data_IF_388358467036
#
_entry.id   IF_388358467036
#
_cell.length_a   1.000
_cell.length_b   1.000
_cell.length_c   1.000
_cell.angle_alpha   90.00
_cell.angle_beta   90.00
_cell.angle_gamma   90.00
#
_symmetry.space_group_name_H-M   'P 1'
#
loop_
_entity.id
_entity.type
_entity.pdbx_description
1 polymer ?
#
# COMPACT_ATOMS: atom_id res chain seq x y z
N UNK A 1 30.13 -15.55 26.29
CA UNK A 1 29.15 -15.98 25.32
C UNK A 1 27.33 -15.51 25.70
N UNK A 2 27.01 -14.81 26.77
CA UNK A 2 25.66 -14.25 27.41
C UNK A 2 25.71 -13.14 26.48
N UNK A 3 26.75 -12.08 26.70
CA UNK A 3 26.86 -10.52 26.60
C UNK A 3 26.62 -9.89 24.95
N UNK A 4 26.75 -11.14 23.99
CA UNK A 4 26.41 -10.49 22.90
C UNK A 4 25.23 -10.56 22.35
N UNK A 5 24.22 -11.70 22.95
CA UNK A 5 23.13 -11.50 22.43
C UNK A 5 22.50 -10.40 23.44
N UNK A 6 22.71 -9.62 24.29
CA UNK A 6 22.01 -8.74 24.80
C UNK A 6 22.37 -7.29 24.33
N UNK A 7 23.18 -6.56 23.61
CA UNK A 7 24.10 -5.98 23.13
C UNK A 7 22.81 -6.06 21.81
N UNK A 8 22.61 -6.78 21.16
CA UNK A 8 21.95 -7.12 19.38
C UNK A 8 20.37 -6.10 20.10
N UNK A 9 19.91 -6.76 21.42
CA UNK A 9 18.00 -6.56 21.67
C UNK A 9 18.22 -5.21 22.09
N UNK A 10 19.34 -4.41 22.57
CA UNK A 10 19.07 -2.95 22.88
C UNK A 10 19.11 -1.82 21.52
N UNK A 11 20.21 -2.55 20.33
CA UNK A 11 20.33 -1.67 19.25
C UNK A 11 18.78 -2.31 18.53
N UNK A 12 18.60 -3.13 18.40
CA UNK A 12 17.17 -3.37 17.84
C UNK A 12 15.90 -2.74 17.79
N UNK A 13 16.04 -2.57 19.59
CA UNK A 13 14.58 -1.75 20.10
C UNK A 13 15.23 0.11 19.71
N UNK A 14 16.64 0.46 19.77
CA UNK A 14 16.88 1.76 18.92
C UNK A 14 16.63 1.70 17.87
N UNK A 15 16.51 0.98 16.82
CA UNK A 15 16.92 0.93 15.18
C UNK A 15 15.36 0.83 14.92
N UNK A 16 14.43 -0.23 15.60
CA UNK A 16 13.03 0.38 15.70
C UNK A 16 12.15 1.50 15.75
N UNK A 17 12.73 2.39 17.15
CA UNK A 17 12.22 3.67 17.30
C UNK A 17 12.63 4.60 16.41
N UNK A 18 13.85 4.84 15.67
CA UNK A 18 14.52 5.68 14.60
C UNK A 18 14.21 5.39 13.64
N UNK A 19 13.63 4.57 12.79
CA UNK A 19 13.54 3.87 11.40
C UNK A 19 12.43 3.96 11.06
N UNK A 20 11.48 4.43 9.82
CA UNK A 20 10.63 3.52 9.32
C UNK A 20 10.11 2.87 9.32
N UNK A 21 9.12 1.69 9.59
CA UNK A 21 8.56 0.49 10.12
C UNK A 21 9.37 -0.49 9.17
N UNK A 22 8.92 0.04 7.51
CA UNK A 22 9.04 -1.19 6.21
C UNK A 22 10.85 -1.45 6.58
N UNK A 23 11.26 -0.34 6.86
CA UNK A 23 12.84 -0.46 6.15
C UNK A 23 13.56 -0.79 7.22
N UNK A 24 13.36 -1.00 8.67
CA UNK A 24 13.86 -1.61 9.86
C UNK A 24 13.48 -2.77 9.19
N UNK A 25 12.04 -3.45 9.10
CA UNK A 25 12.23 -5.12 8.85
C UNK A 25 13.02 -5.64 7.63
N UNK A 26 12.61 -4.83 6.71
CA UNK A 26 14.11 -5.08 5.69
C UNK A 26 15.34 -5.46 6.00
N UNK A 27 15.71 -4.61 6.50
CA UNK A 27 17.23 -4.71 7.69
C UNK A 27 17.16 -5.91 8.49
N UNK A 28 16.00 -6.06 9.16
CA UNK A 28 15.99 -7.54 10.26
C UNK A 28 15.80 -8.31 9.49
N UNK A 29 14.82 -8.60 8.27
CA UNK A 29 15.20 -9.80 7.42
C UNK A 29 17.16 -9.99 7.19
N UNK A 30 18.03 -9.06 6.39
CA UNK A 30 18.98 -9.07 6.37
C UNK A 30 19.89 -10.05 7.30
N UNK A 31 19.99 -9.73 8.75
CA UNK A 31 20.53 -9.71 9.63
C UNK A 31 19.94 -11.20 10.19
N UNK A 32 18.77 -11.19 10.26
CA UNK A 32 18.43 -12.26 11.10
C UNK A 32 16.91 -12.58 9.95
N UNK A 33 17.45 -13.46 9.21
CA UNK A 33 16.17 -13.95 7.88
C UNK A 33 14.92 -14.75 8.31
N UNK A 34 14.78 -15.83 9.00
CA UNK A 34 13.69 -16.15 9.88
C UNK A 34 12.60 -15.16 10.31
N UNK A 35 13.24 -14.59 11.36
CA UNK A 35 12.81 -13.44 12.21
C UNK A 35 11.91 -12.24 11.45
N UNK A 36 12.70 -11.51 10.02
CA UNK A 36 12.23 -10.67 9.07
C UNK A 36 11.10 -10.93 8.27
N UNK A 37 11.63 -12.69 7.66
CA UNK A 37 10.71 -12.78 6.44
C UNK A 37 9.31 -13.04 7.75
N UNK A 38 9.18 -13.83 8.80
CA UNK A 38 8.34 -13.91 9.56
C UNK A 38 7.30 -12.57 10.10
N UNK A 39 7.88 -11.50 10.28
CA UNK A 39 7.53 -10.17 10.53
C UNK A 39 6.98 -9.58 9.70
N UNK A 40 7.64 -9.99 8.53
CA UNK A 40 7.37 -9.57 7.00
C UNK A 40 5.84 -9.98 6.32
N UNK A 41 6.23 -11.10 6.50
CA UNK A 41 4.73 -11.87 5.93
C UNK A 41 3.66 -11.71 7.33
N UNK A 42 3.87 -11.55 8.43
CA UNK A 42 2.50 -11.39 9.54
C UNK A 42 1.94 -9.70 9.05
N UNK A 43 2.94 -8.93 8.51
CA UNK A 43 2.85 -7.45 8.42
C UNK A 43 2.21 -6.96 7.45
N UNK A 44 2.86 -7.94 6.41
CA UNK A 44 2.25 -7.97 4.72
C UNK A 44 0.72 -7.83 4.69
N UNK A 45 0.10 -8.30 5.33
CA UNK A 45 -1.61 -9.06 4.94
C UNK A 45 -2.42 -7.60 5.36
N UNK A 46 -1.56 -6.56 6.28
CA UNK A 46 -2.18 -5.35 6.15
C UNK A 46 -2.22 -4.73 4.65
N UNK A 47 -1.15 -4.71 3.94
CA UNK A 47 -1.45 -4.50 2.52
C UNK A 47 -2.82 -5.30 1.53
N UNK A 48 -2.58 -6.27 1.87
CA UNK A 48 -3.30 -6.95 0.74
C UNK A 48 -5.22 -6.75 1.77
N UNK A 49 -5.38 -6.64 3.07
CA UNK A 49 -6.62 -6.50 3.30
C UNK A 49 -6.89 -4.62 3.40
N UNK A 50 -5.94 -4.05 3.70
CA UNK A 50 -5.99 -2.73 3.44
C UNK A 50 -6.83 -2.47 1.81
N UNK A 51 -6.16 -3.03 0.69
CA UNK A 51 -6.27 -2.76 -0.41
C UNK A 51 -7.91 -3.39 -0.53
N UNK A 52 -8.10 -4.36 0.19
CA UNK A 52 -9.40 -4.66 -0.38
C UNK A 52 -10.53 -4.00 0.50
N UNK A 53 -9.99 -3.59 1.57
CA UNK A 53 -10.93 -2.60 2.27
C UNK A 53 -11.20 -1.42 1.23
N UNK A 54 -10.02 -0.90 1.00
CA UNK A 54 -10.25 0.49 0.08
C UNK A 54 -10.69 0.26 -1.23
N UNK A 55 -10.33 -0.71 -1.97
CA UNK A 55 -10.66 -1.44 -3.03
C UNK A 55 -13.13 -1.51 -2.77
N UNK A 56 -13.29 -2.06 -1.50
CA UNK A 56 -14.38 -2.67 -1.45
C UNK A 56 -15.34 -1.15 -0.62
N UNK A 57 -14.99 -0.05 0.06
CA UNK A 57 -15.14 1.25 -0.17
C UNK A 57 -15.46 1.99 -1.54
N UNK A 58 -14.37 2.25 -1.93
CA UNK A 58 -14.29 2.77 -3.62
C UNK A 58 -15.33 2.12 -4.01
N UNK A 59 -15.11 0.81 -4.57
CA UNK A 59 -16.92 0.21 -5.30
C UNK A 59 -17.87 0.60 -4.48
N UNK A 60 -18.61 0.74 -3.26
CA UNK A 60 -19.51 1.40 -2.46
C UNK A 60 -19.60 2.15 -2.94
N UNK A 61 -18.27 3.31 -2.65
CA UNK A 61 -18.74 4.84 -3.51
C UNK A 61 -19.33 5.06 -4.84
N UNK A 62 -18.15 4.45 -5.78
CA UNK A 62 -19.06 4.48 -6.78
C UNK A 62 -20.06 4.22 -7.42
N UNK A 63 -20.78 2.90 -7.05
CA UNK A 63 -22.41 2.33 -6.88
C UNK A 63 -22.85 3.07 -6.38
N UNK A 64 -22.79 3.76 -5.54
CA UNK A 64 -24.50 4.68 -4.60
C UNK A 64 -24.20 6.32 -4.61
N UNK A 65 -22.96 6.53 -5.13
CA UNK A 65 -22.81 8.17 -5.71
C UNK A 65 -23.01 7.95 -7.39
N UNK A 66 -22.71 7.70 -7.97
CA UNK A 66 -22.97 7.57 -9.76
C UNK A 66 -23.63 6.50 -9.87
N UNK A 67 -24.72 6.53 -10.24
CA UNK A 67 -25.94 5.89 -10.72
C UNK A 67 -25.58 5.88 -12.80
N UNK A 68 -24.38 5.84 -12.63
CA UNK A 68 -23.87 6.15 -14.15
C UNK A 68 -23.36 4.41 -14.76
N UNK A 69 -24.03 4.67 -16.33
CA UNK A 69 -23.02 3.55 -17.02
C UNK A 69 -22.07 3.69 -17.31
N UNK A 70 -21.06 3.61 -16.30
CA UNK A 70 -19.48 4.10 -16.32
C UNK A 70 -19.15 2.76 -15.86
N UNK A 71 -17.53 2.11 -16.39
CA UNK A 71 -17.33 0.90 -16.26
C UNK A 71 -16.84 1.01 -14.88
N UNK A 72 -17.09 0.05 -14.36
CA UNK A 72 -17.27 0.27 -12.86
C UNK A 72 -15.20 -0.33 -12.34
N UNK A 73 -14.39 -1.09 -13.35
CA UNK A 73 -13.47 -1.54 -13.14
C UNK A 73 -12.27 -0.41 -13.45
N UNK A 74 -12.33 0.27 -14.92
CA UNK A 74 -11.66 1.42 -14.57
C UNK A 74 -11.89 2.31 -13.23
N UNK A 75 -12.78 2.92 -12.79
CA UNK A 75 -12.66 3.54 -11.52
C UNK A 75 -12.37 3.63 -10.23
N UNK A 76 -12.52 1.71 -10.37
CA UNK A 76 -12.01 0.91 -9.28
C UNK A 76 -10.60 1.13 -9.17
N UNK A 77 -10.04 0.92 -10.74
CA UNK A 77 -8.18 0.85 -10.86
C UNK A 77 -7.81 2.32 -9.73
N UNK A 78 -8.31 3.07 -10.78
CA UNK A 78 -7.94 4.44 -10.41
C UNK A 78 -8.26 4.85 -9.25
N UNK A 79 -9.13 4.71 -8.44
CA UNK A 79 -9.44 5.10 -7.13
C UNK A 79 -8.55 4.20 -5.99
N UNK A 80 -8.26 3.07 -6.56
CA UNK A 80 -7.26 2.39 -5.62
C UNK A 80 -5.75 2.22 -6.08
N UNK A 81 -5.44 2.83 -7.20
CA UNK A 81 -3.80 3.30 -7.40
C UNK A 81 -3.76 4.54 -6.56
N UNK A 82 -2.50 3.61 -5.77
CA UNK A 82 -1.80 5.05 -5.84
C UNK A 82 -0.42 5.91 -6.05
N UNK A 83 -1.01 5.41 -7.73
CA UNK A 83 -0.28 6.06 -8.72
C UNK A 83 -1.06 7.58 -9.55
N UNK A 84 -0.46 8.16 -9.35
CA UNK A 84 -1.30 9.32 -9.96
C UNK A 84 -1.71 9.15 -11.53
N UNK A 85 -3.26 9.13 -11.66
CA UNK A 85 -3.34 9.43 -12.98
C UNK A 85 -3.30 10.28 -13.81
N UNK A 86 -2.32 9.83 -14.92
CA UNK A 86 -1.70 10.68 -16.06
C UNK A 86 -3.06 12.07 -16.61
N UNK A 87 -3.89 12.56 -16.12
CA UNK A 87 -4.99 13.50 -16.25
C UNK A 87 -5.03 14.05 -16.92
N UNK A 88 -3.37 14.74 -17.78
CA UNK A 88 -2.94 15.45 -18.41
C UNK A 88 -2.94 14.79 -20.00
N UNK A 89 -2.79 13.50 -19.81
CA UNK A 89 -2.95 12.42 -21.03
C UNK A 89 -4.31 12.02 -21.63
N UNK A 90 -4.75 11.78 -20.66
CA UNK A 90 -6.33 11.42 -20.59
C UNK A 90 -7.35 12.71 -21.09
N UNK A 91 -6.63 13.81 -20.41
CA UNK A 91 -8.20 15.03 -21.15
C UNK A 91 -7.40 15.59 -23.21
N UNK A 92 -6.42 14.89 -22.98
CA UNK A 92 -5.62 15.01 -24.29
C UNK A 92 -6.44 14.59 -25.31
N UNK A 93 -6.59 13.19 -24.53
CA UNK A 93 -6.97 11.82 -25.61
C UNK A 93 -9.08 11.30 -26.22
N UNK A 94 -9.19 12.73 -24.79
CA UNK A 94 -10.75 12.74 -24.35
C UNK A 94 -11.07 13.48 -25.53
N UNK A 95 -11.78 13.41 -26.98
CA UNK A 95 -12.80 14.47 -27.77
C UNK A 95 -13.74 15.24 -26.74
N UNK A 96 -13.79 16.38 -26.09
CA UNK A 96 -14.89 17.12 -25.86
C UNK A 96 -15.80 16.65 -26.79
N UNK A 97 -17.10 15.82 -26.43
CA UNK A 97 -18.26 15.89 -27.03
C UNK A 97 -19.69 17.52 -26.73
N UNK A 98 -19.25 18.30 -27.15
CA UNK A 98 -19.64 19.34 -27.38
C UNK A 98 -21.46 18.94 -27.69
N UNK A 99 -22.30 19.03 -26.62
CA UNK A 99 -23.82 19.12 -26.67
C UNK A 99 -24.22 19.71 -28.14
N UNK A 100 -24.81 19.00 -28.98
CA UNK A 100 -25.80 20.16 -30.12
C UNK A 100 -27.12 21.18 -28.87
#
# INVERSE_FOLDING_TARGET
MKTEKVKNRQSLKMRYSSTPLTQFWCGVEKEYPELGKHALNERLPFGSKYLCEVTFSAMTHIKTKRRNRLNLENNLVTAVATISPRLTKLMREKQAQVSH
#
